data_IF_963759320958
#
_entry.id   IF_963759320958
#
_cell.length_a   1.000
_cell.length_b   1.000
_cell.length_c   1.000
_cell.angle_alpha   90.00
_cell.angle_beta   90.00
_cell.angle_gamma   90.00
#
_symmetry.space_group_name_H-M   'P 1'
#
loop_
_entity.id
_entity.type
_entity.pdbx_description
1 polymer ?
#
# COMPACT_ATOMS: atom_id res chain seq x y z
N UNK A 1 -16.98 2.62 -26.80
CA UNK A 1 -16.63 1.77 -25.87
C UNK A 1 -16.48 3.18 -24.57
N UNK A 2 -16.98 2.94 -23.20
CA UNK A 2 -16.63 3.69 -22.27
C UNK A 2 -15.49 2.51 -21.94
N UNK A 3 -14.41 3.69 -21.10
CA UNK A 3 -13.34 2.96 -20.45
C UNK A 3 -14.33 2.45 -18.85
N UNK A 4 -14.59 1.05 -18.86
CA UNK A 4 -14.84 0.87 -17.50
C UNK A 4 -13.34 1.47 -16.49
N UNK A 5 -14.11 2.33 -15.76
CA UNK A 5 -12.72 3.18 -14.55
C UNK A 5 -13.13 2.03 -13.39
N UNK A 6 -11.81 1.31 -13.46
CA UNK A 6 -11.54 0.64 -12.27
C UNK A 6 -11.68 0.86 -10.96
N UNK A 7 -11.14 2.36 -10.96
CA UNK A 7 -10.86 3.04 -9.54
C UNK A 7 -9.05 3.41 -9.52
N UNK A 8 -8.42 3.90 -8.84
CA UNK A 8 -6.72 4.05 -9.21
C UNK A 8 -5.99 3.57 -8.62
N UNK A 9 -4.72 3.32 -8.52
CA UNK A 9 -3.84 2.19 -7.86
C UNK A 9 -3.31 2.73 -6.95
N UNK A 10 -3.09 2.45 -6.17
CA UNK A 10 -2.37 3.05 -4.70
C UNK A 10 -1.18 2.39 -3.69
N UNK A 11 -0.07 3.20 -3.66
CA UNK A 11 1.09 2.51 -2.93
C UNK A 11 1.18 3.25 -1.60
N UNK A 12 0.86 2.09 -0.62
CA UNK A 12 1.55 2.20 1.22
C UNK A 12 1.91 2.26 1.64
N UNK A 13 3.25 2.34 2.65
CA UNK A 13 4.37 2.63 3.01
C UNK A 13 5.32 3.61 3.71
N UNK A 14 6.57 3.54 3.59
CA UNK A 14 7.16 4.99 4.29
C UNK A 14 7.58 5.50 2.78
N UNK A 15 8.08 6.62 3.06
CA UNK A 15 8.14 7.78 2.10
C UNK A 15 9.34 7.42 0.63
N UNK A 16 10.70 6.57 1.15
CA UNK A 16 11.36 6.33 0.00
C UNK A 16 10.72 5.31 -0.73
N UNK A 17 9.92 4.16 -0.15
CA UNK A 17 9.17 3.29 -0.93
C UNK A 17 8.13 3.74 -1.68
N UNK A 18 7.26 4.95 -1.50
CA UNK A 18 5.71 5.43 -1.89
C UNK A 18 6.38 6.41 -3.02
N UNK A 19 7.15 7.15 -2.90
CA UNK A 19 8.15 8.10 -4.03
C UNK A 19 8.30 7.21 -5.50
N UNK A 20 9.38 5.90 -4.91
CA UNK A 20 9.67 5.05 -6.42
C UNK A 20 8.30 5.01 -6.99
N UNK A 21 7.37 4.01 -6.17
CA UNK A 21 6.48 3.89 -7.00
C UNK A 21 4.81 4.80 -7.96
N UNK A 22 5.45 5.85 -7.26
CA UNK A 22 4.39 7.26 -7.50
C UNK A 22 4.91 7.49 -8.63
N UNK A 23 6.55 6.83 -9.43
CA UNK A 23 6.64 7.67 -10.69
C UNK A 23 6.12 6.56 -11.73
N UNK A 24 5.16 5.44 -11.44
CA UNK A 24 4.61 5.02 -12.11
C UNK A 24 3.20 4.94 -12.15
N UNK A 25 2.75 6.29 -11.74
CA UNK A 25 1.71 6.66 -11.78
C UNK A 25 0.59 6.34 -10.29
N UNK A 26 0.81 5.81 -9.65
CA UNK A 26 0.37 5.40 -8.20
C UNK A 26 -0.12 6.42 -7.43
N UNK A 27 -1.27 6.43 -6.70
CA UNK A 27 -1.20 7.27 -6.15
C UNK A 27 -0.93 7.03 -4.32
N UNK A 28 0.10 7.96 -3.97
CA UNK A 28 0.64 7.99 -2.97
C UNK A 28 0.09 8.04 -1.64
N UNK A 29 0.43 7.44 -0.55
CA UNK A 29 -0.39 6.89 0.68
C UNK A 29 1.19 6.56 1.76
N UNK A 30 1.33 7.78 2.07
CA UNK A 30 2.71 7.96 3.14
C UNK A 30 2.48 7.47 4.54
N UNK A 31 2.99 6.19 4.96
CA UNK A 31 2.40 5.83 5.87
C UNK A 31 3.90 5.67 6.92
N UNK A 32 4.15 6.07 8.17
CA UNK A 32 5.63 5.90 8.47
C UNK A 32 5.81 5.04 9.92
N UNK A 33 4.53 4.90 10.26
CA UNK A 33 4.67 3.79 11.42
C UNK A 33 3.46 3.03 11.78
N UNK A 34 3.15 2.08 12.02
CA UNK A 34 1.81 1.64 12.63
C UNK A 34 0.43 2.29 13.23
N UNK A 35 0.97 3.44 13.79
CA UNK A 35 0.30 4.64 14.53
C UNK A 35 -0.61 5.28 13.45
N UNK A 36 -0.06 5.59 12.34
CA UNK A 36 -0.48 6.20 11.15
C UNK A 36 -1.39 5.62 10.76
N UNK A 37 -1.65 4.05 10.39
CA UNK A 37 -2.41 3.10 9.74
C UNK A 37 -3.43 3.50 9.77
N UNK A 38 -4.25 3.55 11.43
CA UNK A 38 -6.02 3.61 11.37
C UNK A 38 -6.63 4.97 10.14
N UNK A 39 -5.80 6.04 10.11
CA UNK A 39 -5.58 7.41 9.30
C UNK A 39 -5.51 6.97 7.93
N UNK A 40 -4.61 6.39 7.73
CA UNK A 40 -4.26 5.74 5.88
C UNK A 40 -5.18 5.24 5.47
N UNK A 41 -5.50 4.06 6.11
CA UNK A 41 -6.60 2.95 6.29
C UNK A 41 -8.24 3.54 6.10
N UNK A 42 -8.25 4.56 6.86
CA UNK A 42 -9.59 5.43 6.57
C UNK A 42 -9.75 5.83 5.15
N UNK A 43 -8.88 6.87 4.73
CA UNK A 43 -8.29 7.37 3.71
C UNK A 43 -8.59 6.59 2.57
N UNK A 44 -8.08 5.58 2.47
CA UNK A 44 -8.19 4.52 1.41
C UNK A 44 -9.82 3.67 1.33
N UNK A 45 -10.16 3.79 1.91
CA UNK A 45 -11.58 3.87 2.17
C UNK A 45 -13.01 4.38 1.76
N UNK A 46 -12.21 5.93 1.60
CA UNK A 46 -13.38 6.67 1.02
C UNK A 46 -13.10 7.04 -0.37
N UNK A 47 -12.02 6.30 -0.85
CA UNK A 47 -11.24 6.60 -2.70
C UNK A 47 -12.05 5.19 -3.30
N UNK A 48 -12.15 5.56 -4.77
CA UNK A 48 -12.28 4.15 -5.89
C UNK A 48 -10.99 3.88 -5.91
N UNK A 49 -10.55 2.66 -5.35
CA UNK A 49 -9.58 2.26 -5.02
C UNK A 49 -9.49 0.81 -5.72
N UNK A 50 -8.79 0.49 -6.83
CA UNK A 50 -8.57 -1.02 -7.71
C UNK A 50 -7.91 -1.62 -6.66
N UNK A 51 -6.16 -1.04 -6.84
CA UNK A 51 -5.21 -1.85 -5.60
C UNK A 51 -5.11 -1.25 -4.85
N UNK A 52 -3.98 -1.86 -4.03
CA UNK A 52 -3.43 -0.87 -3.07
C UNK A 52 -1.80 -1.90 -2.87
N UNK A 53 -0.88 -1.70 -3.75
CA UNK A 53 0.51 -2.13 -3.33
C UNK A 53 1.56 -1.75 -1.94
N UNK A 54 1.33 -2.51 -1.15
CA UNK A 54 2.22 -2.32 0.26
C UNK A 54 3.51 -2.70 0.50
N UNK A 55 4.24 -1.77 1.17
CA UNK A 55 5.47 -2.32 1.60
C UNK A 55 6.02 -3.58 2.43
N UNK A 56 6.26 -4.46 2.34
CA UNK A 56 6.89 -5.63 3.06
C UNK A 56 6.63 -5.43 4.81
N UNK A 57 7.69 -4.97 4.71
CA UNK A 57 8.71 -4.60 6.17
C UNK A 57 7.72 -4.19 7.12
N UNK A 58 7.22 -2.95 6.62
CA UNK A 58 6.36 -1.73 6.84
C UNK A 58 5.16 -2.78 7.66
N UNK A 59 4.43 -3.65 6.29
CA UNK A 59 3.03 -4.65 6.49
C UNK A 59 3.35 -5.02 7.55
N UNK A 60 4.38 -5.80 7.88
CA UNK A 60 4.76 -6.57 8.95
C UNK A 60 4.15 -5.63 10.79
N UNK A 61 4.96 -4.31 10.44
CA UNK A 61 4.24 -3.59 11.94
C UNK A 61 2.94 -3.01 12.07
N UNK A 62 2.00 -3.51 10.94
CA UNK A 62 0.69 -3.41 11.21
C UNK A 62 -0.33 -4.04 11.82
N UNK A 63 -1.33 -3.95 13.15
CA UNK A 63 -1.85 -4.24 13.79
C UNK A 63 -2.57 -5.52 13.45
N UNK A 64 -2.86 -6.58 14.07
CA UNK A 64 -3.70 -7.79 12.98
C UNK A 64 -5.58 -7.63 12.67
N UNK A 65 -5.72 -7.04 13.67
CA UNK A 65 -6.85 -6.33 13.09
C UNK A 65 -7.53 -5.51 12.19
N UNK A 66 -6.07 -5.32 11.44
CA UNK A 66 -6.45 -4.33 10.25
C UNK A 66 -5.85 -5.60 8.61
N UNK A 67 -4.82 -6.18 9.14
CA UNK A 67 -4.36 -6.96 8.27
C UNK A 67 -5.98 -8.33 8.04
N UNK A 68 -6.36 -8.75 8.73
CA UNK A 68 -7.81 -9.27 8.35
C UNK A 68 -8.92 -8.46 7.88
N UNK A 69 -8.72 -7.15 8.39
CA UNK A 69 -10.22 -6.31 7.65
C UNK A 69 -9.74 -6.35 6.55
N UNK A 70 -8.04 -5.99 6.10
CA UNK A 70 -7.69 -5.74 3.96
C UNK A 70 -7.05 -7.04 3.72
N UNK A 71 -7.22 -8.20 3.85
CA UNK A 71 -7.41 -9.51 3.58
C UNK A 71 -9.10 -9.88 2.90
N UNK A 72 -10.54 -9.68 3.25
CA UNK A 72 -11.79 -9.98 3.38
C UNK A 72 -12.59 -8.77 2.69
N UNK A 73 -11.86 -7.38 3.17
CA UNK A 73 -12.59 -6.65 2.14
C UNK A 73 -12.01 -6.46 0.46
N UNK A 74 -12.43 -5.54 -0.60
CA UNK A 74 -12.19 -4.97 -1.42
C UNK A 74 -11.29 -3.46 -0.95
N UNK A 75 -10.09 -3.11 -1.73
CA UNK A 75 -9.33 -3.89 -2.89
C UNK A 75 -8.66 -4.51 -2.41
N UNK A 76 -7.66 -5.73 -3.41
CA UNK A 76 -6.85 -6.25 -3.35
C UNK A 76 -5.33 -5.68 -3.24
N UNK A 77 -4.91 -6.18 -1.71
CA UNK A 77 -3.67 -5.53 -1.21
C UNK A 77 -2.06 -6.64 -1.60
N UNK A 78 -1.64 -6.00 -2.62
CA UNK A 78 -0.17 -6.60 -2.87
C UNK A 78 0.73 -6.26 -2.39
N UNK A 79 1.83 -6.98 -1.65
CA UNK A 79 2.68 -6.89 -1.18
C UNK A 79 3.46 -6.75 -2.04
N UNK A 80 5.01 -5.93 -1.92
CA UNK A 80 5.84 -5.66 -2.10
C UNK A 80 7.30 -5.68 -1.48
N UNK A 81 8.32 -6.04 -1.93
CA UNK A 81 9.17 -6.12 -1.00
C UNK A 81 9.87 -4.59 -0.86
N UNK A 82 10.27 -4.13 0.39
CA UNK A 82 10.44 -2.60 1.25
C UNK A 82 12.14 -3.10 0.13
N UNK A 83 12.33 -1.44 0.32
CA UNK A 83 13.77 -1.25 -0.74
C UNK A 83 15.14 -1.45 -0.06
N UNK A 84 15.01 -1.65 1.42
CA UNK A 84 15.87 -2.03 1.85
C UNK A 84 16.18 -3.41 2.23
N UNK A 85 15.20 -4.66 2.43
CA UNK A 85 14.98 -6.00 2.25
C UNK A 85 15.56 -6.79 0.82
N UNK A 86 15.81 -5.40 -0.36
CA UNK A 86 16.17 -6.13 -1.60
C UNK A 86 17.10 -6.41 -1.88
N UNK A 87 17.91 -5.42 -1.11
CA UNK A 87 20.06 -5.63 -1.55
C UNK A 87 20.52 -6.85 -0.33
N UNK A 88 19.75 -7.71 0.22
CA UNK A 88 20.30 -8.58 0.91
C UNK A 88 20.66 -9.71 0.38
N UNK A 89 20.39 -10.09 -1.06
CA UNK A 89 20.72 -10.86 -1.93
C UNK A 89 22.21 -10.83 -3.05
N UNK A 90 22.77 -10.08 -2.86
CA UNK A 90 23.98 -9.92 -3.58
C UNK A 90 24.80 -9.73 -2.14
N UNK A 91 25.32 -10.57 -1.69
CA UNK A 91 26.78 -11.13 -1.05
C UNK A 91 27.45 -12.12 -1.56
#
# INVERSE_FOLDING_TARGET
>A
MAMQNYGNGYVLGRQPFVELWSLLGLVAVVCEGPEDFPGCFQKLQGEEVAFVLVESDWAESIPEFYKRKAKISDPVWVEMPSLRGSLKGRE
#
